data_IF_276062657855
#
_entry.id   IF_276062657855
#
_cell.length_a   1.000
_cell.length_b   1.000
_cell.length_c   1.000
_cell.angle_alpha   90.00
_cell.angle_beta   90.00
_cell.angle_gamma   90.00
#
_symmetry.space_group_name_H-M   'P 1'
#
loop_
_entity.id
_entity.type
_entity.pdbx_description
1 polymer ?
#
# COMPACT_ATOMS: atom_id res chain seq x y z
N UNK A 1 12.10 -14.27 5.06
CA UNK A 1 11.91 -13.59 6.82
C UNK A 1 11.33 -12.07 6.23
N UNK A 2 10.17 -12.09 7.65
CA UNK A 2 9.35 -10.81 7.51
C UNK A 2 10.17 -9.63 7.77
N UNK A 3 9.58 -8.92 6.32
CA UNK A 3 10.73 -7.41 6.70
C UNK A 3 10.43 -6.36 7.97
N UNK A 4 9.27 -7.20 8.51
CA UNK A 4 9.01 -6.48 10.20
C UNK A 4 10.06 -7.21 11.24
N UNK A 5 10.74 -8.21 11.15
CA UNK A 5 11.56 -9.02 11.93
C UNK A 5 13.12 -8.58 11.55
N UNK A 6 13.24 -7.31 10.24
CA UNK A 6 14.50 -7.03 9.92
C UNK A 6 15.10 -5.73 10.80
N UNK A 7 13.68 -4.79 11.28
CA UNK A 7 13.25 -3.55 12.17
C UNK A 7 13.56 -4.27 13.84
N UNK A 8 13.79 -5.09 13.81
CA UNK A 8 13.89 -5.79 15.69
C UNK A 8 15.23 -6.31 15.78
N UNK A 9 15.93 -6.91 15.10
CA UNK A 9 17.03 -7.35 14.76
C UNK A 9 18.29 -6.78 14.20
N UNK A 10 18.10 -5.67 13.62
CA UNK A 10 19.06 -5.15 12.69
C UNK A 10 19.96 -4.58 13.35
N UNK A 11 21.45 -5.10 13.33
CA UNK A 11 23.00 -4.53 13.67
C UNK A 11 23.12 -2.81 13.61
N UNK A 12 22.48 -2.53 12.49
CA UNK A 12 22.74 -0.75 12.24
C UNK A 12 21.66 -0.43 11.53
N UNK A 13 21.24 0.53 11.07
CA UNK A 13 20.51 1.44 10.29
C UNK A 13 20.63 0.75 8.56
N UNK A 14 21.66 0.89 8.51
CA UNK A 14 22.44 0.92 7.35
C UNK A 14 21.55 -0.70 6.83
N UNK A 15 21.79 -1.99 7.71
CA UNK A 15 21.39 -3.25 7.22
C UNK A 15 20.10 -3.02 7.28
N UNK A 16 19.05 -2.51 8.21
CA UNK A 16 17.85 -2.50 7.97
C UNK A 16 17.39 -1.96 6.72
N UNK A 17 17.99 -0.58 6.32
CA UNK A 17 17.64 -0.28 5.01
C UNK A 17 17.74 -0.57 4.12
N UNK A 18 19.10 -1.63 3.73
CA UNK A 18 19.60 -1.72 2.44
C UNK A 18 18.72 -3.80 2.35
N UNK A 19 18.55 -4.21 3.61
CA UNK A 19 17.74 -5.34 3.56
C UNK A 19 16.04 -5.26 3.03
N UNK A 20 15.46 -4.12 3.99
CA UNK A 20 14.24 -3.42 3.12
C UNK A 20 14.23 -3.07 2.05
N UNK A 21 15.00 -2.49 1.68
CA UNK A 21 15.43 -2.16 -0.12
C UNK A 21 15.55 -3.46 -1.10
N UNK A 22 16.18 -4.42 -0.24
CA UNK A 22 16.56 -5.55 -1.27
C UNK A 22 14.97 -6.27 -1.31
N UNK A 23 14.55 -6.76 0.06
CA UNK A 23 13.07 -7.39 -0.15
C UNK A 23 11.64 -6.59 -0.92
N UNK A 24 12.14 -5.32 -1.18
CA UNK A 24 11.19 -4.76 -2.16
C UNK A 24 11.55 -4.62 -3.10
N UNK A 25 12.81 -4.50 -3.74
CA UNK A 25 13.54 -4.68 -5.31
C UNK A 25 12.84 -5.98 -5.99
N UNK A 26 13.14 -6.89 -5.33
CA UNK A 26 12.74 -8.37 -6.03
C UNK A 26 11.89 -8.80 -6.46
N UNK A 27 10.70 -8.00 -6.83
CA UNK A 27 9.55 -8.07 -7.60
C UNK A 27 9.40 -6.78 -8.51
N UNK A 28 9.09 -6.36 -9.56
CA UNK A 28 8.62 -5.35 -10.31
C UNK A 28 7.22 -4.60 -9.44
N UNK A 29 6.22 -5.82 -9.12
CA UNK A 29 5.24 -5.31 -8.38
C UNK A 29 5.29 -4.28 -6.73
N UNK A 30 6.17 -5.15 -6.02
CA UNK A 30 6.94 -4.56 -4.76
C UNK A 30 6.94 -2.74 -5.15
N UNK A 31 7.91 -2.48 -5.90
CA UNK A 31 8.55 -1.24 -5.99
C UNK A 31 7.11 -0.55 -6.60
N UNK A 32 6.29 -0.47 -7.77
CA UNK A 32 5.00 -0.07 -8.30
C UNK A 32 4.29 0.11 -7.11
N UNK A 33 3.97 -0.89 -6.32
CA UNK A 33 2.70 -0.69 -4.51
C UNK A 33 3.38 0.27 -4.03
N UNK A 34 5.00 0.47 -3.83
CA UNK A 34 5.33 0.93 -2.75
C UNK A 34 4.82 2.47 -3.49
N UNK A 35 5.46 2.66 -4.73
CA UNK A 35 5.14 4.19 -5.39
C UNK A 35 3.38 4.71 -5.22
N UNK A 36 3.07 3.59 -5.66
CA UNK A 36 1.22 4.04 -5.58
C UNK A 36 0.40 4.27 -3.92
N UNK A 37 1.25 3.34 -3.32
CA UNK A 37 0.74 3.52 -1.52
C UNK A 37 1.64 5.05 -1.15
N UNK A 38 2.71 5.20 -1.03
CA UNK A 38 3.21 6.57 -1.19
C UNK A 38 2.14 7.74 -1.97
N UNK A 39 2.23 7.55 -3.10
CA UNK A 39 0.60 8.56 -3.65
C UNK A 39 -0.02 8.94 -3.21
N UNK A 40 -1.13 7.59 -2.72
CA UNK A 40 -2.47 7.44 -2.28
C UNK A 40 -2.20 8.63 -0.81
N UNK A 41 -1.77 8.53 -0.06
CA UNK A 41 -1.25 8.65 1.55
C UNK A 41 -1.12 10.27 1.03
N UNK A 42 0.26 10.68 0.18
CA UNK A 42 0.82 12.13 0.02
C UNK A 42 -0.52 13.06 -0.79
N UNK A 43 -1.65 12.37 -1.21
CA UNK A 43 -2.66 13.12 -2.44
C UNK A 43 -3.74 13.89 -1.04
N UNK A 44 -3.34 14.90 -1.35
CA UNK A 44 -4.55 15.92 -0.63
C UNK A 44 -4.69 16.66 -1.45
N UNK A 45 -6.38 17.14 -1.30
CA UNK A 45 -7.76 17.48 -2.08
C UNK A 45 -7.45 18.77 -2.39
N UNK A 46 -6.98 19.59 -1.88
CA UNK A 46 -5.83 21.02 -2.31
C UNK A 46 -7.20 21.92 -2.34
N UNK A 47 -6.93 22.36 -3.95
CA UNK A 47 -8.00 23.55 -4.20
C UNK A 47 -9.20 22.51 -5.36
N UNK A 48 -8.71 21.64 -5.27
CA UNK A 48 -9.69 20.72 -6.53
C UNK A 48 -11.42 20.66 -5.56
N UNK A 49 -11.79 20.00 -6.01
CA UNK A 49 -13.54 19.38 -6.20
C UNK A 49 -13.36 18.44 -5.38
N UNK A 50 -14.57 17.82 -4.15
CA UNK A 50 -14.52 16.61 -4.03
C UNK A 50 -14.29 15.19 -4.96
N UNK A 51 -14.94 15.32 -5.67
CA UNK A 51 -14.82 14.37 -7.15
C UNK A 51 -13.62 14.11 -7.34
N UNK A 52 -13.11 15.29 -8.08
CA UNK A 52 -12.02 15.39 -9.00
C UNK A 52 -10.98 14.72 -7.65
N UNK A 53 -10.68 14.75 -6.69
CA UNK A 53 -9.70 14.29 -5.74
C UNK A 53 -10.42 12.80 -5.54
N UNK A 54 -11.36 12.94 -5.46
CA UNK A 54 -11.87 11.33 -5.27
C UNK A 54 -11.33 10.18 -6.01
N UNK A 55 -12.02 10.78 -7.70
CA UNK A 55 -11.49 9.77 -8.62
C UNK A 55 -9.91 10.17 -8.75
N UNK A 56 -9.26 10.72 -8.48
CA UNK A 56 -7.85 10.26 -8.50
C UNK A 56 -7.38 9.22 -7.52
N UNK A 57 -7.82 9.30 -6.50
CA UNK A 57 -6.96 8.50 -5.24
C UNK A 57 -8.04 6.86 -5.67
N UNK A 58 -9.22 7.05 -6.37
CA UNK A 58 -9.81 5.60 -6.52
C UNK A 58 -9.06 4.94 -7.80
N UNK A 59 -8.92 6.06 -8.92
CA UNK A 59 -8.06 5.65 -9.80
C UNK A 59 -6.59 4.38 -9.64
N UNK A 60 -5.85 5.39 -8.37
CA UNK A 60 -4.84 4.82 -7.69
C UNK A 60 -4.85 3.30 -6.85
N UNK A 61 -6.11 3.37 -6.22
CA UNK A 61 -6.71 2.41 -5.23
C UNK A 61 -6.75 0.93 -6.49
N UNK A 62 -7.60 1.24 -7.66
CA UNK A 62 -7.31 0.43 -8.69
C UNK A 62 -6.28 -0.37 -9.14
N UNK A 63 -4.90 0.64 -9.26
CA UNK A 63 -3.89 -0.03 -9.67
C UNK A 63 -3.00 -0.52 -8.75
N UNK A 64 -3.24 -0.30 -7.47
CA UNK A 64 -2.76 -1.58 -6.29
C UNK A 64 -3.55 -2.42 -6.30
N UNK A 65 -4.85 -2.90 -6.49
CA UNK A 65 -5.39 -4.28 -6.35
C UNK A 65 -5.31 -4.57 -7.79
N UNK A 66 -5.06 -4.04 -8.76
CA UNK A 66 -4.73 -4.88 -10.12
C UNK A 66 -2.91 -5.58 -9.57
N UNK A 67 -2.46 -4.96 -9.29
CA UNK A 67 -1.06 -5.12 -8.60
C UNK A 67 -0.63 -6.16 -7.76
N UNK A 68 -1.55 -6.10 -6.65
CA UNK A 68 -1.82 -7.63 -5.55
C UNK A 68 -3.06 -8.31 -6.06
N UNK A 69 -3.06 -9.39 -6.80
CA UNK A 69 -3.80 -9.94 -7.14
C UNK A 69 -4.41 -11.28 -5.77
N UNK A 70 -5.33 -11.42 -5.47
CA UNK A 70 -5.87 -12.01 -3.87
C UNK A 70 -5.92 -13.56 -4.18
N UNK A 71 -4.88 -14.39 -3.87
CA UNK A 71 -5.16 -16.21 -3.37
C UNK A 71 -6.35 -15.92 -2.72
N UNK A 72 -7.62 -15.52 -2.24
CA UNK A 72 -8.52 -16.26 -1.12
C UNK A 72 -8.62 -17.59 -1.43
N UNK A 73 -7.79 -18.37 0.11
CA UNK A 73 -8.72 -19.62 0.47
C UNK A 73 -10.15 -19.67 0.50
N UNK A 74 -11.06 -18.79 1.51
CA UNK A 74 -12.02 -18.81 1.64
C UNK A 74 -12.81 -17.42 1.00
N UNK A 75 -14.26 -17.33 0.94
CA UNK A 75 -15.15 -16.29 1.07
C UNK A 75 -15.17 -15.35 2.08
N UNK A 76 -14.56 -15.64 3.29
CA UNK A 76 -15.22 -14.77 4.54
C UNK A 76 -14.00 -14.46 4.53
N UNK A 77 -13.05 -14.67 4.49
CA UNK A 77 -11.02 -14.24 4.21
C UNK A 77 -11.63 -12.90 3.30
N UNK A 78 -12.00 -13.06 2.33
CA UNK A 78 -12.18 -11.86 1.00
C UNK A 78 -12.71 -10.70 1.67
N UNK A 79 -14.14 -11.31 2.40
CA UNK A 79 -15.08 -10.01 2.98
C UNK A 79 -13.97 -9.25 4.19
N UNK A 80 -13.10 -9.94 4.99
CA UNK A 80 -13.08 -9.32 5.76
C UNK A 80 -11.91 -7.99 5.81
N UNK A 81 -10.87 -8.88 4.26
CA UNK A 81 -10.01 -7.90 3.98
C UNK A 81 -10.48 -6.80 3.17
N UNK A 82 -11.55 -7.15 2.41
CA UNK A 82 -12.26 -5.96 1.66
C UNK A 82 -12.64 -4.60 3.28
N UNK A 83 -13.23 -5.19 4.18
CA UNK A 83 -13.48 -4.43 5.36
C UNK A 83 -12.20 -3.46 5.66
N UNK A 84 -11.38 -4.06 5.94
CA UNK A 84 -9.97 -3.06 6.44
C UNK A 84 -9.21 -2.69 5.19
N UNK A 85 -9.07 -2.97 3.75
CA UNK A 85 -9.49 -2.25 2.52
C UNK A 85 -9.87 -0.53 2.70
N UNK A 86 -11.37 -0.91 2.67
CA UNK A 86 -12.18 -0.11 2.65
C UNK A 86 -11.68 1.11 3.84
N UNK A 87 -11.32 1.08 5.10
CA UNK A 87 -10.83 0.97 6.37
C UNK A 87 -9.67 2.33 6.01
N UNK A 88 -8.31 1.31 5.70
CA UNK A 88 -7.53 2.37 4.81
C UNK A 88 -7.63 3.17 3.78
N UNK A 89 -8.83 2.94 3.31
CA UNK A 89 -9.29 4.14 1.69
C UNK A 89 -9.82 5.15 2.44
N UNK A 90 -10.89 5.08 3.48
CA UNK A 90 -11.19 6.25 4.63
C UNK A 90 -10.24 6.86 5.00
N UNK A 91 -9.10 6.53 5.94
CA UNK A 91 -7.97 7.74 6.00
C UNK A 91 -7.10 7.99 4.89
N UNK A 92 -7.10 7.45 4.02
CA UNK A 92 -6.23 8.01 2.47
C UNK A 92 -7.31 9.19 2.09
N UNK A 93 -8.40 9.14 2.40
CA UNK A 93 -9.52 10.15 1.84
C UNK A 93 -9.52 11.43 2.64
N UNK A 94 -9.13 11.22 4.14
CA UNK A 94 -9.71 11.61 5.29
C UNK A 94 -8.32 12.81 5.48
N UNK A 95 -6.73 12.16 4.96
CA UNK A 95 -5.69 12.80 4.98
C UNK A 95 -5.25 14.29 3.78
#
# INVERSE_FOLDING_TARGET
MPVRALFEHGATDFDIWEAARKTYTMTQNSSRLFQLRRQSILMCQNAESVKVFYEKLHATWQKIDCLRPHEYSCTDDGAHRLKELEADRVYDFLG
#
